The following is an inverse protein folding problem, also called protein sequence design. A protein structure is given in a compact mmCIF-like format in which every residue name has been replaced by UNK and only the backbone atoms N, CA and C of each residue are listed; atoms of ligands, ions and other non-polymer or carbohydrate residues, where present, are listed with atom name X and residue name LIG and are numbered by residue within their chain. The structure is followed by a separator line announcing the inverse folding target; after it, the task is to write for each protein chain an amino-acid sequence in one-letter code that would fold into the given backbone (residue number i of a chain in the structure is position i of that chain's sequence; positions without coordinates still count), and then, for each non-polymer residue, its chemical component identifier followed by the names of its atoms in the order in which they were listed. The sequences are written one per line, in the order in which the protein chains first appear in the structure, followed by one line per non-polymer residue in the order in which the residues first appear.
data_IF_490384041982
#
_entry.id   IF_490384041982
#
_cell.length_a   1.000
_cell.length_b   1.000
_cell.length_c   1.000
_cell.angle_alpha   90.00
_cell.angle_beta   90.00
_cell.angle_gamma   90.00
#
_symmetry.space_group_name_H-M   'P 1'
#
loop_
_entity.id
_entity.type
_entity.pdbx_description
1 polymer ?
#
# COMPACT_ATOMS: atom_id res chain seq x y z
N UNK A 1 0.74 -6.86 -14.73
CA UNK A 1 0.50 -5.73 -13.89
C UNK A 1 1.29 -4.94 -13.64
N UNK A 2 1.90 -3.67 -13.33
CA UNK A 2 2.39 -2.27 -13.42
C UNK A 2 2.52 -2.18 -11.71
N UNK A 3 3.54 -2.05 -11.40
CA UNK A 3 3.43 -1.20 -9.93
C UNK A 3 4.54 0.18 -10.25
N UNK A 4 4.08 0.85 -9.50
CA UNK A 4 4.43 2.46 -9.95
C UNK A 4 4.27 2.58 -7.79
N UNK A 5 5.79 3.43 -7.85
CA UNK A 5 5.91 3.51 -5.90
C UNK A 5 5.77 5.29 -6.00
N UNK A 6 5.65 5.75 -5.27
CA UNK A 6 6.02 7.00 -4.80
C UNK A 6 7.35 7.13 -3.90
N UNK A 7 8.02 8.51 -4.54
CA UNK A 7 9.34 8.39 -3.24
C UNK A 7 9.88 8.01 -2.35
N UNK A 8 8.61 8.33 -1.19
CA UNK A 8 8.05 7.57 0.06
C UNK A 8 8.09 6.69 0.55
N UNK A 9 7.19 6.07 -0.96
CA UNK A 9 7.13 4.50 -0.58
C UNK A 9 8.34 3.83 -1.03
N UNK A 10 8.83 3.81 -1.56
CA UNK A 10 10.51 3.14 -2.05
C UNK A 10 11.19 3.67 -1.23
N UNK A 11 11.28 4.87 -0.27
CA UNK A 11 12.53 4.84 0.45
C UNK A 11 12.22 4.00 1.72
N UNK A 12 10.80 3.76 2.11
CA UNK A 12 10.06 3.73 3.82
C UNK A 12 10.35 1.80 3.59
N UNK A 13 9.61 1.12 2.19
CA UNK A 13 9.86 -0.56 2.21
C UNK A 13 10.80 -0.94 2.21
N UNK A 14 12.12 -0.43 1.77
CA UNK A 14 13.10 -0.98 1.96
C UNK A 14 13.76 -0.87 3.16
N UNK A 15 13.42 -0.29 3.91
CA UNK A 15 13.41 -0.18 5.48
C UNK A 15 12.80 -1.18 6.16
N UNK A 16 11.36 -1.54 5.65
CA UNK A 16 10.60 -2.21 6.64
C UNK A 16 10.52 -3.97 6.54
N UNK A 17 10.75 -4.43 4.97
CA UNK A 17 10.51 -5.36 4.83
C UNK A 17 12.01 -5.73 3.33
N UNK A 18 11.94 -7.02 3.56
CA UNK A 18 12.90 -7.68 2.68
C UNK A 18 12.53 -7.71 1.35
N UNK A 19 13.41 -7.73 0.31
CA UNK A 19 13.06 -7.62 -0.99
C UNK A 19 12.34 -8.91 -1.23
N UNK A 20 12.63 -10.25 -0.69
CA UNK A 20 11.46 -11.60 -0.83
C UNK A 20 10.21 -11.23 -0.41
N UNK A 21 9.86 -10.38 0.36
CA UNK A 21 8.63 -10.25 1.27
C UNK A 21 7.89 -9.21 0.40
N UNK A 22 8.62 -8.17 -0.27
CA UNK A 22 8.23 -7.35 -1.06
C UNK A 22 7.81 -7.86 -2.52
N UNK A 23 8.63 -8.94 -3.01
CA UNK A 23 8.01 -9.10 -4.27
C UNK A 23 6.88 -9.83 -3.83
N UNK A 24 6.88 -11.14 -2.65
CA UNK A 24 6.14 -12.00 -2.47
C UNK A 24 4.41 -10.70 -2.23
N UNK A 25 4.60 -9.37 -1.79
CA UNK A 25 3.60 -8.70 -1.31
C UNK A 25 2.68 -8.50 -3.14
N UNK A 26 3.53 -7.78 -3.86
CA UNK A 26 3.28 -7.73 -5.64
C UNK A 26 2.57 -8.76 -5.98
N UNK A 27 3.27 -10.23 -6.16
CA UNK A 27 2.54 -11.02 -6.37
C UNK A 27 1.18 -11.40 -6.44
N UNK A 28 1.41 -11.34 -4.91
CA UNK A 28 -0.53 -11.34 -4.09
C UNK A 28 -1.10 -10.28 -4.67
N UNK A 29 -0.87 -9.08 -4.88
CA UNK A 29 -2.07 -8.24 -5.43
C UNK A 29 -1.82 -7.84 -6.53
N UNK A 30 -0.85 -8.86 -7.67
CA UNK A 30 -1.28 -8.79 -8.94
C UNK A 30 -2.38 -9.95 -9.66
N UNK A 31 -2.68 -11.08 -8.34
CA UNK A 31 -3.86 -11.83 -8.33
C UNK A 31 -4.75 -11.10 -7.98
N UNK A 32 -4.57 -10.78 -6.80
CA UNK A 32 -5.62 -9.73 -6.03
C UNK A 32 -5.80 -8.21 -5.78
N UNK A 33 -6.09 -7.78 -7.00
CA UNK A 33 -5.26 -6.13 -6.70
C UNK A 33 -6.38 -5.63 -5.90
N UNK A 34 -7.90 -5.82 -5.08
CA UNK A 34 -8.70 -5.36 -4.64
C UNK A 34 -8.87 -6.14 -3.21
N UNK A 35 -7.62 -7.09 -2.81
CA UNK A 35 -7.80 -7.37 -1.83
C UNK A 35 -7.60 -6.88 -0.12
N UNK A 36 -7.10 -5.76 -0.67
CA UNK A 36 -6.94 -4.53 0.35
C UNK A 36 -8.36 -4.17 1.00
N UNK A 37 -8.52 -3.46 2.16
CA UNK A 37 -9.84 -2.82 2.25
C UNK A 37 -9.90 -1.57 1.89
N UNK A 38 -10.53 -0.74 1.80
CA UNK A 38 -11.40 0.25 0.99
C UNK A 38 -11.04 1.51 2.23
N UNK A 39 -10.30 2.28 2.41
CA UNK A 39 -10.08 3.31 3.25
C UNK A 39 -11.46 4.17 3.20
N UNK A 40 -12.11 4.79 4.32
CA UNK A 40 -13.56 5.46 4.59
C UNK A 40 -13.20 6.72 4.07
N UNK A 41 -13.62 7.38 3.61
CA UNK A 41 -12.76 8.95 3.13
C UNK A 41 -11.86 9.07 1.87
N UNK A 42 -11.37 7.64 1.88
CA UNK A 42 -10.19 7.61 0.88
C UNK A 42 -10.44 7.95 -0.74
N UNK A 43 -11.52 7.59 -1.40
CA UNK A 43 -11.62 8.10 -2.71
C UNK A 43 -10.78 7.07 -3.87
N UNK A 44 -10.71 5.56 -2.70
CA UNK A 44 -10.15 4.72 -3.36
C UNK A 44 -9.54 3.65 -3.49
N UNK A 45 -8.10 4.37 -2.34
CA UNK A 45 -7.26 3.80 -1.72
C UNK A 45 -7.59 3.01 -0.93
N UNK A 46 -6.42 1.65 -0.85
CA UNK A 46 -6.81 0.24 -0.03
C UNK A 46 -5.67 0.42 0.80
N UNK A 47 -6.18 -0.21 1.97
CA UNK A 47 -4.90 -0.92 2.97
C UNK A 47 -5.12 -2.15 3.15
N UNK A 48 -3.97 -2.94 2.81
CA UNK A 48 -3.41 -4.17 2.93
C UNK A 48 -2.35 -4.52 3.96
N UNK A 49 -2.70 -5.22 4.97
CA UNK A 49 -2.41 -6.08 5.84
C UNK A 49 -0.96 -6.92 5.47
N UNK A 50 0.14 -7.03 5.75
CA UNK A 50 1.52 -7.77 5.24
C UNK A 50 1.92 -7.70 6.29
N UNK A 51 2.22 -9.71 6.69
CA UNK A 51 2.79 -10.23 7.78
C UNK A 51 3.99 -10.52 7.00
N UNK A 52 5.30 -10.81 7.56
CA UNK A 52 6.34 -10.44 7.34
C UNK A 52 7.27 -12.31 7.50
N UNK A 53 6.35 -12.76 7.40
CA UNK A 53 6.72 -14.61 7.47
C UNK A 53 7.04 -15.23 8.37
N UNK A 54 8.02 -14.67 9.57
CA UNK A 54 8.90 -14.58 10.71
C UNK A 54 8.20 -15.43 11.75
N UNK A 55 7.02 -15.79 11.75
CA UNK A 55 6.69 -16.37 13.10
C UNK A 55 6.32 -15.64 14.22
N UNK A 56 6.77 -14.40 14.51
CA UNK A 56 6.44 -13.29 15.36
C UNK A 56 4.93 -12.81 15.52
N UNK A 57 4.03 -12.88 15.30
CA UNK A 57 2.65 -12.85 14.88
C UNK A 57 2.61 -11.31 14.44
N UNK A 58 0.99 -10.98 14.80
CA UNK A 58 0.62 -9.84 14.41
C UNK A 58 1.12 -8.92 14.12
N UNK A 59 2.08 -8.37 14.94
CA UNK A 59 2.84 -7.30 15.45
C UNK A 59 4.00 -6.95 15.05
N UNK A 60 4.61 -7.98 13.94
CA UNK A 60 5.85 -7.75 12.92
C UNK A 60 5.15 -7.25 11.59
N UNK A 61 3.66 -7.02 11.26
CA UNK A 61 3.35 -6.85 9.92
C UNK A 61 3.26 -5.32 9.88
N UNK A 62 3.07 -5.29 8.64
CA UNK A 62 3.42 -3.67 8.22
C UNK A 62 2.21 -4.06 7.27
N UNK A 63 1.60 -2.29 7.45
CA UNK A 63 0.22 -1.73 6.58
C UNK A 63 0.87 -1.28 5.04
N UNK A 64 0.43 -1.53 4.29
CA UNK A 64 1.01 -0.96 2.93
C UNK A 64 -0.81 -0.17 2.10
N UNK A 65 -0.11 1.21 1.79
CA UNK A 65 -1.48 2.18 1.24
C UNK A 65 -1.32 1.81 -0.19
N UNK A 66 -2.57 1.53 -0.75
CA UNK A 66 -1.99 1.76 -2.12
C UNK A 66 -3.60 2.19 -3.46
N UNK A 67 -3.55 1.83 -4.35
CA UNK A 67 -4.40 3.05 -5.42
C UNK A 67 -4.33 2.31 -6.43
N UNK A 68 -5.24 1.24 -6.72
CA UNK A 68 -5.34 0.18 -7.98
C UNK A 68 -6.18 0.84 -9.71
N UNK A 69 -5.30 1.51 -10.19
CA UNK A 69 -5.84 1.74 -11.40
C UNK A 69 -6.61 1.16 -12.46
N UNK A 70 -7.27 0.55 -12.13
CA UNK A 70 -7.87 -0.80 -12.73
C UNK A 70 -7.95 -0.32 -14.45
N UNK A 71 -8.07 0.23 -15.28
CA UNK A 71 -8.07 0.66 -16.16
C UNK A 71 -7.04 0.43 -16.70
N UNK A 72 -5.77 0.65 -16.62
CA UNK A 72 -4.44 0.82 -17.21
C UNK A 72 -3.82 -0.40 -16.26
N UNK A 73 -4.14 -1.60 -15.46
CA UNK A 73 -3.78 -2.58 -15.08
C UNK A 73 -2.35 -2.01 -13.74
N UNK A 74 -3.01 -1.06 -13.44
CA UNK A 74 -1.24 -0.29 -12.50
C UNK A 74 -1.85 -0.35 -10.88
N UNK A 75 -0.72 -0.55 -10.32
CA UNK A 75 -1.14 -0.31 -8.55
C UNK A 75 -0.17 0.83 -8.35
N UNK A 76 -0.39 1.93 -7.69
CA UNK A 76 0.05 2.72 -7.12
C UNK A 76 0.75 2.73 -5.63
N UNK A 77 1.85 1.97 -5.04
CA UNK A 77 2.00 2.08 -3.81
C UNK A 77 2.45 3.41 -3.31
N UNK A 78 1.39 3.86 -2.64
CA UNK A 78 1.59 5.07 -2.08
C UNK A 78 2.32 5.42 -0.70
N UNK A 79 2.00 4.40 0.39
CA UNK A 79 2.62 4.41 1.75
C UNK A 79 2.81 2.99 2.50
N UNK A 80 3.61 3.21 3.48
CA UNK A 80 3.77 1.76 3.94
C UNK A 80 4.50 2.47 5.92
N UNK A 81 4.03 1.76 6.73
CA UNK A 81 4.09 1.85 8.26
C UNK A 81 3.94 0.37 8.68
N UNK A 82 4.97 0.18 9.87
CA UNK A 82 5.02 -0.90 10.45
C UNK A 82 3.38 -0.54 11.69
N UNK A 83 3.14 -1.76 11.40
CA UNK A 83 1.61 -1.97 12.63
C UNK A 83 1.74 -1.16 14.09
N UNK A 84 3.36 -1.54 14.61
CA UNK A 84 3.60 -1.51 15.90
C UNK A 84 3.03 0.17 16.30
N UNK A 85 3.34 0.94 15.02
CA UNK A 85 3.70 2.48 15.35
C UNK A 85 2.20 3.14 15.17
N UNK A 86 1.22 2.87 13.94
CA UNK A 86 -0.08 3.07 14.25
C UNK A 86 -0.91 2.32 13.40
N UNK A 87 -2.09 2.00 13.56
CA UNK A 87 -3.17 0.67 13.45
C UNK A 87 -3.52 1.62 11.99
N UNK A 88 -4.14 2.74 12.28
CA UNK A 88 -4.72 3.35 11.07
C UNK A 88 -4.49 4.84 10.85
N UNK A 89 -4.69 5.33 10.14
CA UNK A 89 -4.06 6.88 9.09
C UNK A 89 -5.01 7.84 9.92
N UNK A 90 -4.24 8.86 10.09
CA UNK A 90 -4.81 9.94 10.63
C UNK A 90 -6.08 10.66 9.43
N UNK A 91 -6.59 11.23 9.81
CA UNK A 91 -7.25 11.92 8.75
C UNK A 91 -6.86 13.15 7.73
N UNK A 92 -5.44 13.58 8.34
CA UNK A 92 -4.59 14.56 7.22
C UNK A 92 -3.95 13.63 6.47
N UNK A 93 -3.26 12.24 6.95
CA UNK A 93 -2.72 11.30 6.01
C UNK A 93 -3.71 10.85 5.08
N UNK A 94 -4.78 10.70 5.62
CA UNK A 94 -5.91 9.79 4.12
C UNK A 94 -6.01 10.72 3.14
N UNK A 95 -6.64 12.24 3.86
CA UNK A 95 -6.57 13.31 2.56
C UNK A 95 -5.09 13.71 1.64
N UNK A 96 -4.26 13.75 2.40
CA UNK A 96 -3.07 13.89 1.47
C UNK A 96 -2.88 12.81 0.19
N UNK A 97 -3.27 11.56 0.93
CA UNK A 97 -3.08 10.36 -0.32
C UNK A 97 -4.15 10.36 -1.27
N UNK A 98 -5.27 10.44 -0.50
CA UNK A 98 -6.46 10.73 -1.79
C UNK A 98 -6.00 11.93 -2.33
N UNK A 99 -5.65 12.47 -2.06
CA UNK A 99 -5.10 13.64 -2.99
C UNK A 99 -4.77 13.07 -4.44
N UNK A 100 -3.17 12.46 -3.97
CA UNK A 100 -1.96 11.94 -4.35
C UNK A 100 -2.76 10.57 -5.71
N UNK A 101 -3.38 9.76 -5.23
CA UNK A 101 -3.77 9.32 -5.94
C UNK A 101 -5.20 9.51 -6.87
N UNK A 102 -5.77 10.23 -6.75
CA UNK A 102 -6.47 11.61 -7.73
C UNK A 102 -5.78 12.03 -8.71
N UNK A 103 -4.61 12.45 -8.61
CA UNK A 103 -3.46 12.42 -9.48
C UNK A 103 -3.31 11.52 -10.81
N UNK A 104 -2.91 10.60 -9.85
CA UNK A 104 -2.47 9.45 -10.75
C UNK A 104 -3.71 9.18 -11.23
N UNK A 105 -4.85 8.65 -10.68
CA UNK A 105 -6.09 8.47 -11.68
C UNK A 105 -6.54 9.41 -13.03
N UNK A 106 -5.95 10.49 -12.74
CA UNK A 106 -6.21 11.65 -13.75
C UNK A 106 -5.36 11.75 -15.00
N UNK A 107 -4.17 11.13 -14.65
CA UNK A 107 -2.89 11.02 -15.82
C UNK A 107 -3.05 10.05 -16.65
N UNK A 108 -2.95 10.68 -18.11
CA UNK A 108 -3.34 9.82 -18.79
C UNK A 108 -2.13 8.75 -19.27
#
# INVERSE_FOLDING_TARGET
MEFIETPTFTKQITQLISDDSYSALQKELAKHPKKGALIIGGGGIRKIRWDLGNGQGKSSGVRTIYYYKEMKNQILMLFVYPKNVADNLTDNQTKILKDIAKEFLDEE
#
